data_IF_600982740218
#
_entry.id   IF_600982740218
#
_cell.length_a   1.000
_cell.length_b   1.000
_cell.length_c   1.000
_cell.angle_alpha   90.00
_cell.angle_beta   90.00
_cell.angle_gamma   90.00
#
_symmetry.space_group_name_H-M   'P 1'
#
loop_
_entity.id
_entity.type
_entity.pdbx_description
1 polymer ?
#
# COMPACT_ATOMS: atom_id res chain seq x y z
N UNK A 1 -24.78 2.62 13.55
CA UNK A 1 -24.45 1.52 13.04
C UNK A 1 -24.65 0.35 13.77
N UNK A 2 -25.47 -0.53 13.24
CA UNK A 2 -25.15 -1.86 14.50
C UNK A 2 -23.49 -2.69 14.37
N UNK A 3 -23.73 -3.16 15.58
CA UNK A 3 -22.06 -3.91 15.78
C UNK A 3 -21.76 -4.90 14.87
N UNK A 4 -21.12 -5.47 14.64
CA UNK A 4 -20.98 -7.11 13.60
C UNK A 4 -21.52 -8.18 14.33
N UNK A 5 -22.28 -8.48 14.03
CA UNK A 5 -23.37 -9.57 14.76
C UNK A 5 -21.88 -11.16 14.66
N UNK A 6 -22.25 -11.72 15.37
CA UNK A 6 -21.11 -12.95 15.84
C UNK A 6 -20.63 -13.81 14.62
N UNK A 7 -21.94 -13.65 13.18
CA UNK A 7 -21.40 -14.34 12.29
C UNK A 7 -20.51 -13.71 11.70
N UNK A 8 -20.60 -12.07 11.49
CA UNK A 8 -19.82 -11.43 10.41
C UNK A 8 -18.46 -11.28 10.83
N UNK A 9 -18.12 -11.28 12.61
CA UNK A 9 -16.79 -11.59 13.07
C UNK A 9 -15.62 -12.59 12.62
N UNK A 10 -16.82 -14.08 12.61
CA UNK A 10 -16.12 -15.24 12.29
C UNK A 10 -15.84 -15.19 10.67
N UNK A 11 -16.81 -14.63 9.72
CA UNK A 11 -16.99 -14.24 8.28
C UNK A 11 -15.36 -13.49 7.87
N UNK A 12 -15.14 -12.52 8.48
CA UNK A 12 -14.34 -11.76 8.47
C UNK A 12 -13.41 -11.95 9.15
N UNK A 13 -12.61 -12.59 10.25
CA UNK A 13 -12.12 -13.36 10.41
C UNK A 13 -11.15 -14.73 9.28
N UNK A 14 -11.85 -15.30 9.19
CA UNK A 14 -11.86 -16.71 8.14
C UNK A 14 -11.03 -15.82 6.94
N UNK A 15 -11.92 -14.76 6.07
CA UNK A 15 -11.15 -14.21 5.25
C UNK A 15 -9.92 -13.56 5.74
N UNK A 16 -9.56 -12.82 6.91
CA UNK A 16 -8.71 -12.27 7.55
C UNK A 16 -7.32 -13.80 7.55
N UNK A 17 -7.81 -14.87 8.21
CA UNK A 17 -6.90 -16.17 7.68
C UNK A 17 -6.40 -16.25 6.60
N UNK A 18 -7.13 -16.40 5.60
CA UNK A 18 -7.19 -16.14 4.17
C UNK A 18 -5.29 -15.22 3.46
N UNK A 19 -6.14 -14.37 3.81
CA UNK A 19 -5.11 -12.95 4.00
C UNK A 19 -4.17 -13.19 4.57
N UNK A 20 -3.73 -13.54 5.70
CA UNK A 20 -2.63 -13.92 6.11
C UNK A 20 -1.81 -15.03 5.64
N UNK A 21 -2.62 -16.17 4.90
CA UNK A 21 -2.14 -16.86 4.63
C UNK A 21 -1.59 -16.87 3.00
N UNK A 22 -1.94 -15.63 2.84
CA UNK A 22 -1.40 -14.74 1.17
C UNK A 22 -0.49 -14.06 1.45
N UNK A 23 -0.40 -13.01 2.35
CA UNK A 23 0.89 -12.84 3.16
C UNK A 23 2.06 -13.61 2.99
N UNK A 24 1.60 -14.46 3.88
CA UNK A 24 2.81 -15.17 4.10
C UNK A 24 3.57 -16.20 2.57
N UNK A 25 2.37 -16.49 1.60
CA UNK A 25 2.55 -16.88 0.65
C UNK A 25 3.54 -15.85 -0.28
N UNK A 26 3.52 -14.75 -0.40
CA UNK A 26 3.89 -13.14 -0.95
C UNK A 26 4.84 -13.20 -0.91
N UNK A 27 5.19 -13.54 0.88
CA UNK A 27 6.59 -12.92 1.53
C UNK A 27 7.36 -14.18 1.22
N UNK A 28 7.33 -15.24 1.02
CA UNK A 28 7.71 -16.67 0.60
C UNK A 28 8.45 -16.37 -0.93
N UNK A 29 7.24 -15.57 -1.99
CA UNK A 29 7.99 -16.01 -3.26
C UNK A 29 8.35 -14.93 -3.65
N UNK A 30 8.35 -13.79 -2.98
CA UNK A 30 9.25 -12.44 -3.25
C UNK A 30 10.06 -12.01 -2.70
N UNK A 31 10.68 -13.25 -2.48
CA UNK A 31 12.03 -13.24 -1.64
C UNK A 31 12.90 -12.98 -2.12
N UNK A 32 14.49 -12.46 -1.99
CA UNK A 32 15.44 -12.49 -3.03
C UNK A 32 16.48 -13.23 -2.64
N UNK A 33 16.94 -13.48 -1.71
CA UNK A 33 18.15 -13.82 -1.27
C UNK A 33 18.07 -15.20 -0.37
N UNK A 34 16.92 -15.04 0.40
CA UNK A 34 16.57 -16.88 1.05
C UNK A 34 16.11 -17.86 0.02
N UNK A 35 16.95 -19.16 0.00
CA UNK A 35 16.76 -20.21 -1.09
C UNK A 35 16.11 -20.75 -0.73
N UNK A 36 15.23 -21.18 0.34
CA UNK A 36 14.52 -22.46 0.44
C UNK A 36 13.12 -21.50 0.91
N UNK A 37 12.06 -21.86 -0.04
CA UNK A 37 10.83 -21.43 0.40
C UNK A 37 10.07 -22.44 1.01
N UNK A 38 9.80 -22.32 2.08
CA UNK A 38 9.06 -23.35 3.59
C UNK A 38 7.28 -23.50 3.81
N UNK A 39 7.02 -22.61 2.66
CA UNK A 39 5.51 -22.82 2.88
C UNK A 39 4.60 -23.64 2.54
N UNK A 40 3.82 -23.73 2.66
CA UNK A 40 2.78 -24.91 2.28
C UNK A 40 2.42 -24.98 0.75
N UNK A 41 2.31 -23.92 0.07
CA UNK A 41 2.00 -23.70 -1.14
C UNK A 41 3.56 -23.90 -2.10
N UNK A 42 4.45 -23.99 -1.20
CA UNK A 42 5.90 -24.22 -1.92
C UNK A 42 6.36 -25.64 -2.61
N UNK A 43 6.98 -26.18 -2.71
CA UNK A 43 7.34 -27.39 -3.00
C UNK A 43 8.24 -27.83 -1.92
N UNK A 44 8.13 -29.32 -1.02
CA UNK A 44 8.35 -29.59 -0.04
C UNK A 44 10.56 -29.71 -0.50
N UNK A 45 10.82 -29.23 0.87
CA UNK A 45 12.47 -29.60 0.81
C UNK A 45 12.87 -31.38 0.11
N UNK A 46 14.04 -31.46 0.11
CA UNK A 46 14.04 -32.77 -0.68
C UNK A 46 14.22 -33.63 0.92
N UNK A 47 14.22 -33.31 2.23
CA UNK A 47 14.32 -33.94 3.65
C UNK A 47 13.32 -33.70 4.18
N UNK A 48 12.16 -32.73 3.62
CA UNK A 48 10.50 -32.15 3.99
C UNK A 48 9.37 -33.78 3.58
N UNK A 49 8.48 -34.02 4.44
CA UNK A 49 7.07 -34.62 4.19
C UNK A 49 6.54 -34.52 3.29
N UNK A 50 5.58 -35.28 2.96
CA UNK A 50 4.36 -35.24 1.74
C UNK A 50 3.46 -33.96 2.00
N UNK A 51 3.19 -33.39 0.99
CA UNK A 51 2.04 -32.04 1.56
C UNK A 51 0.95 -32.37 1.22
N UNK A 52 0.34 -32.22 2.88
CA UNK A 52 -1.77 -32.82 2.73
C UNK A 52 -2.11 -31.58 2.67
N UNK A 53 -3.79 -31.57 2.61
CA UNK A 53 -4.61 -30.98 2.74
C UNK A 53 -4.63 -30.09 3.61
N UNK A 54 -4.07 -30.43 4.86
CA UNK A 54 -4.57 -29.88 5.86
C UNK A 54 -3.16 -29.06 6.31
N UNK A 55 -2.23 -29.07 5.81
CA UNK A 55 -1.23 -28.13 5.71
C UNK A 55 -1.30 -27.04 4.85
N UNK A 56 -2.49 -26.67 4.24
CA UNK A 56 -2.96 -25.81 3.17
C UNK A 56 -3.46 -24.96 3.94
N UNK A 57 -4.53 -25.37 4.98
CA UNK A 57 -5.27 -24.64 5.84
C UNK A 57 -4.98 -23.51 6.54
N UNK A 58 -5.23 -22.16 6.11
CA UNK A 58 -4.34 -21.25 7.50
C UNK A 58 -5.18 -21.53 8.69
N UNK A 59 -3.95 -21.06 9.64
CA UNK A 59 -4.04 -21.58 11.19
C UNK A 59 -3.27 -22.76 11.41
N UNK A 60 -4.22 -23.54 10.79
CA UNK A 60 -4.22 -25.11 11.32
C UNK A 60 -2.94 -25.74 10.67
N UNK A 61 -2.58 -25.62 9.17
CA UNK A 61 -1.76 -25.92 8.42
C UNK A 61 -0.19 -25.71 9.10
N UNK A 62 0.32 -24.64 10.17
CA UNK A 62 1.21 -24.32 10.60
C UNK A 62 1.70 -25.21 11.44
N UNK A 63 0.53 -26.07 12.70
CA UNK A 63 0.72 -26.61 13.60
C UNK A 63 0.86 -27.89 12.94
N UNK A 64 0.42 -28.38 11.29
CA UNK A 64 0.68 -30.00 11.36
C UNK A 64 1.74 -29.74 10.81
N UNK A 65 2.43 -28.58 10.52
CA UNK A 65 4.50 -28.22 9.36
C UNK A 65 4.72 -28.30 10.57
N UNK A 66 4.65 -28.25 11.67
CA UNK A 66 5.51 -28.37 12.76
C UNK A 66 6.39 -29.71 12.69
N UNK A 67 6.22 -30.66 12.20
CA UNK A 67 7.07 -31.66 11.97
C UNK A 67 8.27 -31.80 11.02
N UNK A 68 8.04 -30.65 10.08
CA UNK A 68 9.49 -30.31 9.37
C UNK A 68 10.35 -29.39 10.21
N UNK A 69 10.24 -29.10 11.53
CA UNK A 69 11.38 -28.30 12.32
C UNK A 69 12.25 -28.51 12.36
N UNK A 70 12.52 -30.08 12.00
CA UNK A 70 14.16 -30.29 11.76
C UNK A 70 14.24 -30.07 10.71
N UNK A 71 13.79 -29.12 9.20
CA UNK A 71 14.23 -28.76 8.16
C UNK A 71 14.68 -27.48 7.92
N UNK A 72 13.38 -26.86 8.50
CA UNK A 72 13.65 -25.20 8.57
C UNK A 72 13.36 -24.54 10.06
N UNK A 73 13.73 -25.39 11.11
CA UNK A 73 14.05 -24.93 12.43
C UNK A 73 13.19 -25.32 13.58
N UNK A 74 13.24 -25.11 14.44
CA UNK A 74 12.28 -25.14 15.58
C UNK A 74 11.09 -24.49 16.06
N UNK A 75 11.36 -23.09 14.95
CA UNK A 75 10.16 -21.85 15.27
C UNK A 75 10.16 -21.50 14.38
N UNK A 76 9.95 -22.20 12.94
CA UNK A 76 9.92 -21.52 11.65
C UNK A 76 8.55 -21.25 11.01
N UNK A 77 7.86 -21.84 11.87
CA UNK A 77 6.05 -21.92 12.29
C UNK A 77 5.59 -20.87 12.68
N UNK A 78 6.11 -20.50 13.85
CA UNK A 78 5.45 -19.36 14.63
C UNK A 78 5.58 -18.23 14.33
N UNK A 79 5.81 -17.47 13.17
CA UNK A 79 5.59 -16.58 12.42
C UNK A 79 4.77 -16.42 11.15
N UNK A 80 4.74 -17.26 10.55
CA UNK A 80 3.50 -17.55 9.36
C UNK A 80 2.35 -17.49 10.33
N UNK A 81 2.15 -18.68 11.29
CA UNK A 81 0.94 -19.06 12.43
C UNK A 81 0.75 -17.39 12.78
N UNK A 82 1.74 -16.47 13.40
CA UNK A 82 1.38 -15.31 14.15
C UNK A 82 0.61 -14.51 13.32
N UNK A 83 1.31 -14.27 11.97
CA UNK A 83 0.55 -13.58 10.81
C UNK A 83 -0.43 -13.68 10.43
N UNK A 84 -0.90 -15.23 10.33
CA UNK A 84 -2.14 -15.90 10.12
C UNK A 84 -3.27 -15.83 11.24
N UNK A 85 -2.56 -15.54 12.25
CA UNK A 85 -3.97 -15.41 13.67
C UNK A 85 -4.00 -13.84 13.74
N UNK A 86 -2.89 -12.82 13.49
CA UNK A 86 -3.19 -11.32 13.86
C UNK A 86 -3.98 -10.90 12.66
N UNK A 87 -4.06 -11.27 11.14
CA UNK A 87 -4.83 -11.31 9.91
C UNK A 87 -6.13 -11.34 10.26
N UNK A 88 -6.12 -12.56 10.91
CA UNK A 88 -7.97 -13.07 11.39
C UNK A 88 -8.76 -12.36 12.54
N UNK A 89 -8.20 -11.54 13.67
CA UNK A 89 -8.27 -10.34 14.32
C UNK A 89 -8.20 -9.52 14.08
N UNK A 90 -7.04 -8.97 12.66
CA UNK A 90 -7.47 -7.46 12.59
C UNK A 90 -8.32 -7.07 12.01
N UNK A 91 -8.86 -7.94 10.51
CA UNK A 91 -9.63 -8.06 9.85
C UNK A 91 -11.14 -7.61 9.87
N UNK A 92 -11.60 -8.22 10.92
CA UNK A 92 -13.01 -7.96 11.71
C UNK A 92 -12.93 -6.55 12.30
N UNK A 93 -12.06 -6.57 13.49
CA UNK A 93 -11.36 -5.35 14.17
C UNK A 93 -11.47 -4.17 13.03
N UNK A 94 -10.55 -3.95 12.02
CA UNK A 94 -10.40 -2.65 10.96
C UNK A 94 -11.85 -3.01 10.20
N UNK A 95 -12.87 -3.70 10.20
CA UNK A 95 -14.11 -3.81 9.37
C UNK A 95 -15.07 -2.77 10.20
N UNK A 96 -14.44 -2.93 11.99
CA UNK A 96 -15.47 -2.79 12.98
C UNK A 96 -15.47 -0.98 12.58
N UNK A 97 -14.07 -0.90 12.99
CA UNK A 97 -13.53 0.22 13.01
C UNK A 97 -13.94 1.48 11.89
N UNK A 98 -13.75 1.03 10.75
CA UNK A 98 -14.17 1.41 9.35
C UNK A 98 -15.69 2.03 9.87
N UNK A 99 -16.20 0.99 10.21
CA UNK A 99 -17.99 1.43 10.18
C UNK A 99 -18.15 1.99 11.26
N UNK A 100 -17.35 2.70 12.60
CA UNK A 100 -18.19 3.02 13.84
C UNK A 100 -17.04 4.57 13.64
N UNK A 101 -15.91 4.54 13.90
CA UNK A 101 -14.85 5.63 14.24
C UNK A 101 -14.12 5.91 12.72
N UNK A 102 -13.33 5.05 12.32
CA UNK A 102 -12.49 5.07 11.21
C UNK A 102 -12.26 5.27 9.28
N UNK A 103 -13.22 5.61 9.14
CA UNK A 103 -13.45 6.42 7.71
C UNK A 103 -13.53 7.75 8.42
N UNK A 104 -13.43 8.54 9.14
CA UNK A 104 -13.92 10.17 9.07
C UNK A 104 -13.04 10.66 10.68
N UNK A 105 -12.87 12.07 10.72
CA UNK A 105 -13.00 12.51 11.88
C UNK A 105 -13.98 12.13 12.09
N UNK A 106 -14.19 12.05 13.74
CA UNK A 106 -15.22 11.50 14.46
C UNK A 106 -16.30 12.93 15.22
N UNK A 107 -15.82 14.32 14.42
CA UNK A 107 -17.08 15.37 14.46
C UNK A 107 -17.56 15.62 13.26
N UNK A 108 -16.80 15.64 12.10
CA UNK A 108 -17.63 15.60 10.81
C UNK A 108 -18.87 15.30 10.28
N UNK A 109 -18.41 13.80 10.51
CA UNK A 109 -19.43 12.82 9.66
C UNK A 109 -19.55 11.91 10.29
N UNK A 110 -19.67 11.99 11.29
CA UNK A 110 -20.77 10.89 12.40
C UNK A 110 -22.26 11.14 12.01
N UNK A 111 -22.43 9.78 10.68
CA UNK A 111 -23.70 9.62 10.49
C UNK A 111 -25.09 9.59 11.73
N UNK A 112 -25.51 11.22 11.07
CA UNK A 112 -27.03 11.59 12.06
C UNK A 112 -28.09 10.67 12.17
N UNK A 113 -28.02 9.62 11.12
CA UNK A 113 -29.23 8.69 11.14
C UNK A 113 -28.53 6.72 10.37
N UNK A 114 -29.31 6.23 10.36
CA UNK A 114 -29.05 4.97 10.03
C UNK A 114 -28.81 4.92 8.00
N UNK A 115 -29.86 6.16 7.97
CA UNK A 115 -29.70 6.02 6.22
C UNK A 115 -28.47 6.68 5.46
N UNK A 116 -28.07 7.61 6.63
CA UNK A 116 -27.02 8.52 5.80
C UNK A 116 -25.73 7.39 6.31
N UNK A 117 -25.44 6.59 6.94
CA UNK A 117 -24.49 5.67 7.67
C UNK A 117 -24.67 4.66 6.14
N UNK A 118 -25.91 3.93 5.98
CA UNK A 118 -25.60 3.07 5.06
C UNK A 118 -25.62 3.48 3.21
N UNK A 119 -26.03 4.91 3.21
CA UNK A 119 -25.36 5.69 1.93
C UNK A 119 -24.17 6.05 2.05
N UNK A 120 -23.48 6.16 3.23
CA UNK A 120 -22.10 6.34 3.15
C UNK A 120 -21.19 5.38 2.97
N UNK A 121 -21.88 3.73 3.36
CA UNK A 121 -21.06 2.37 3.34
C UNK A 121 -21.06 2.22 1.94
N UNK A 122 -22.47 2.24 1.03
CA UNK A 122 -22.74 1.74 -0.19
C UNK A 122 -21.43 2.24 -1.39
N UNK A 123 -21.55 4.51 -1.00
CA UNK A 123 -20.80 4.86 -2.01
C UNK A 123 -19.17 4.85 -1.52
N UNK A 124 -18.84 5.05 -0.26
CA UNK A 124 -17.20 5.37 -0.01
C UNK A 124 -16.89 4.20 1.24
N UNK A 125 -17.77 3.40 2.36
CA UNK A 125 -16.95 3.14 2.99
C UNK A 125 -16.42 1.62 2.42
N UNK A 126 -17.16 1.51 1.83
CA UNK A 126 -17.16 0.06 1.02
C UNK A 126 -15.52 -0.16 0.02
N UNK A 127 -15.28 1.15 -0.49
CA UNK A 127 -14.26 0.52 -1.37
C UNK A 127 -13.06 1.98 -0.72
N UNK A 128 -12.94 1.86 0.13
CA UNK A 128 -11.96 2.73 1.19
C UNK A 128 -11.45 1.62 2.40
N UNK A 129 -12.80 0.68 2.60
CA UNK A 129 -12.01 -0.65 3.65
C UNK A 129 -11.44 -1.97 3.08
N UNK A 130 -11.74 -1.52 1.66
CA UNK A 130 -11.05 -2.58 0.78
C UNK A 130 -9.72 -2.02 0.17
N UNK A 131 -10.06 -0.73 -0.39
CA UNK A 131 -8.64 -0.09 -0.39
C UNK A 131 -7.26 0.20 1.07
N UNK A 132 -7.90 0.17 2.15
CA UNK A 132 -6.89 -0.12 3.27
C UNK A 132 -6.56 -1.43 3.54
N UNK A 133 -7.72 -3.02 3.30
CA UNK A 133 -7.49 -4.16 3.05
C UNK A 133 -6.21 -4.23 2.53
N UNK A 134 -6.40 -3.66 1.59
CA UNK A 134 -4.98 -3.81 0.46
C UNK A 134 -3.69 -3.27 0.71
N UNK A 135 -3.86 -2.27 1.26
CA UNK A 135 -2.84 -1.17 1.51
C UNK A 135 -2.00 -1.95 3.08
N UNK A 136 -2.77 -2.80 3.90
CA UNK A 136 -2.65 -3.52 5.16
C UNK A 136 -1.80 -4.87 4.60
N UNK A 137 -2.33 -5.34 3.42
CA UNK A 137 -1.58 -6.24 3.16
C UNK A 137 -0.63 -5.89 2.71
N UNK A 138 -0.55 -5.61 1.68
CA UNK A 138 0.81 -4.88 0.74
C UNK A 138 2.41 -4.35 1.95
N UNK A 139 1.64 -3.77 2.79
CA UNK A 139 2.43 -3.15 4.18
C UNK A 139 2.95 -4.31 5.02
N UNK A 140 2.12 -4.80 5.27
CA UNK A 140 3.08 -6.48 5.89
C UNK A 140 3.69 -7.22 5.11
N UNK A 141 3.36 -7.46 3.87
CA UNK A 141 4.05 -8.12 2.78
C UNK A 141 5.58 -7.16 3.12
N UNK A 142 5.76 -6.17 2.59
CA UNK A 142 6.75 -5.04 2.56
C UNK A 142 7.21 -5.63 3.83
N UNK A 143 6.93 -5.31 4.62
CA UNK A 143 7.39 -5.45 6.51
C UNK A 143 8.46 -6.41 6.51
N UNK A 144 7.42 -7.75 6.43
CA UNK A 144 7.97 -9.01 6.52
C UNK A 144 9.42 -9.58 5.45
N UNK A 145 9.53 -8.67 4.25
CA UNK A 145 10.13 -9.03 3.63
C UNK A 145 11.66 -8.37 4.01
N UNK A 146 11.21 -6.98 4.27
CA UNK A 146 12.31 -6.32 5.09
C UNK A 146 12.66 -6.67 6.49
N UNK A 147 12.23 -7.36 7.39
CA UNK A 147 12.61 -8.10 8.49
C UNK A 147 13.63 -9.18 7.88
N UNK A 148 13.20 -9.90 6.96
CA UNK A 148 13.62 -11.02 6.50
C UNK A 148 14.93 -10.64 5.52
N UNK A 149 15.18 -9.93 4.78
CA UNK A 149 16.01 -9.06 4.20
C UNK A 149 16.66 -8.04 3.90
N UNK A 150 16.31 -7.35 5.19
CA UNK A 150 16.39 -6.14 4.94
C UNK A 150 16.25 -4.67 3.64
N UNK A 151 15.05 -5.15 2.97
CA UNK A 151 15.15 -4.53 1.53
C UNK A 151 13.69 -4.56 1.46
N UNK A 152 13.31 -3.39 1.26
CA UNK A 152 11.96 -2.90 0.24
C UNK A 152 11.39 -3.72 -1.29
N UNK A 153 10.39 -4.30 -1.08
CA UNK A 153 10.24 -5.47 -2.04
C UNK A 153 9.54 -4.06 -3.28
N UNK A 154 9.91 -3.63 -4.26
CA UNK A 154 9.69 -2.88 -5.32
C UNK A 154 8.03 -3.44 -6.24
N UNK A 155 8.25 -4.41 -6.03
CA UNK A 155 7.15 -5.35 -6.82
C UNK A 155 5.68 -5.16 -5.65
N UNK A 156 6.00 -4.72 -4.83
CA UNK A 156 4.56 -4.14 -3.63
C UNK A 156 4.31 -2.84 -3.64
N UNK A 157 5.13 -1.98 -3.56
CA UNK A 157 5.47 -0.83 -3.12
C UNK A 157 5.27 0.14 -4.02
N UNK A 158 6.03 0.00 -5.53
CA UNK A 158 5.81 0.67 -7.38
C UNK A 158 4.43 0.03 -7.53
N UNK A 159 3.99 -1.06 -7.31
CA UNK A 159 2.73 -2.02 -7.98
C UNK A 159 1.84 -1.17 -7.22
N UNK A 160 1.56 -1.05 -6.15
CA UNK A 160 0.56 -0.73 -4.85
C UNK A 160 0.37 0.37 -5.03
N UNK A 161 1.25 1.10 -5.15
CA UNK A 161 1.04 2.69 -5.44
C UNK A 161 0.29 3.10 -6.53
N UNK A 162 1.04 2.56 -8.16
CA UNK A 162 0.67 2.93 -9.24
C UNK A 162 -1.07 2.62 -9.40
N UNK A 163 -1.78 1.27 -8.43
CA UNK A 163 -2.83 0.72 -8.65
C UNK A 163 -3.91 1.64 -7.76
N UNK A 164 -3.42 1.74 -6.46
CA UNK A 164 -3.85 2.92 -5.83
C UNK A 164 -3.89 4.50 -6.57
N UNK A 165 -3.13 5.40 -7.54
CA UNK A 165 -3.12 6.17 -8.10
C UNK A 165 -4.26 6.29 -9.50
N UNK A 166 -3.98 4.47 -10.13
CA UNK A 166 -4.98 4.27 -11.42
C UNK A 166 -6.59 4.16 -10.76
N UNK A 167 -6.72 3.73 -9.22
CA UNK A 167 -8.40 4.00 -8.43
C UNK A 167 -8.71 4.99 -8.54
N UNK A 168 -7.81 5.84 -7.62
CA UNK A 168 -8.62 7.53 -7.84
C UNK A 168 -8.18 8.29 -9.73
N UNK A 169 -7.44 7.55 -9.88
CA UNK A 169 -7.79 8.83 -10.96
C UNK A 169 -8.62 8.01 -12.16
N UNK A 170 -9.51 6.69 -12.22
CA UNK A 170 -11.21 6.35 -12.85
C UNK A 170 -12.13 6.41 -11.90
N UNK A 171 -11.94 7.18 -10.41
CA UNK A 171 -12.68 7.55 -9.77
C UNK A 171 -13.96 7.02 -8.72
N UNK A 172 -12.66 5.95 -8.88
CA UNK A 172 -13.25 5.22 -7.77
C UNK A 172 -12.92 5.61 -6.27
N UNK A 173 -13.97 5.78 -5.44
CA UNK A 173 -14.45 6.41 -4.28
C UNK A 173 -12.73 5.77 -2.95
N UNK A 174 -11.89 6.02 -3.28
CA UNK A 174 -11.09 5.20 -2.72
C UNK A 174 -10.08 6.69 -2.07
N UNK A 175 -10.58 7.60 -2.60
CA UNK A 175 -10.12 9.33 -1.90
C UNK A 175 -10.33 9.51 -0.67
N UNK A 176 -9.46 10.26 -0.03
CA UNK A 176 -10.07 10.96 1.34
C UNK A 176 -11.50 11.74 0.89
N UNK A 177 -12.72 11.40 1.72
CA UNK A 177 -13.88 12.24 1.31
C UNK A 177 -13.38 13.53 2.42
N UNK A 178 -13.61 15.08 1.84
CA UNK A 178 -13.85 16.32 2.39
C UNK A 178 -15.37 16.67 2.52
N UNK A 179 -15.49 17.65 3.82
CA UNK A 179 -16.43 17.94 3.61
C UNK A 179 -16.71 19.06 2.92
N UNK A 180 -17.89 19.88 2.12
CA UNK A 180 -17.51 20.50 1.28
C UNK A 180 -17.65 21.88 2.51
N UNK A 181 -16.83 22.81 1.97
CA UNK A 181 -16.93 24.48 3.21
C UNK A 181 -18.20 25.15 2.71
N UNK A 182 -18.49 26.20 3.67
CA UNK A 182 -19.49 27.09 3.80
C UNK A 182 -19.12 28.18 2.56
N UNK A 183 -20.00 28.54 2.11
CA UNK A 183 -20.11 29.57 1.36
C UNK A 183 -20.39 31.18 2.16
N UNK A 184 -20.39 31.18 3.49
CA UNK A 184 -20.36 32.17 4.29
C UNK A 184 -18.79 32.33 5.57
N UNK A 185 -18.17 32.03 5.21
CA UNK A 185 -16.85 32.30 5.86
C UNK A 185 -15.97 31.05 6.41
N UNK A 186 -15.18 31.49 6.99
CA UNK A 186 -14.32 30.13 7.30
C UNK A 186 -15.23 29.20 8.74
N UNK A 187 -15.68 27.91 8.24
CA UNK A 187 -15.74 27.03 9.39
C UNK A 187 -14.92 27.44 10.47
N UNK A 188 -15.06 27.87 11.39
CA UNK A 188 -14.73 27.55 12.99
C UNK A 188 -15.04 26.78 13.41
N UNK A 189 -14.66 25.52 13.19
CA UNK A 189 -14.95 24.02 14.32
C UNK A 189 -15.57 24.14 15.55
N UNK A 190 -16.35 24.97 15.96
CA UNK A 190 -16.91 24.74 16.96
C UNK A 190 -18.40 25.12 16.79
N UNK A 191 -19.00 25.82 15.72
CA UNK A 191 -20.47 26.46 15.97
C UNK A 191 -21.00 26.07 14.41
N UNK A 192 -21.03 24.76 13.91
CA UNK A 192 -22.33 24.35 13.38
C UNK A 192 -21.72 23.08 12.99
N UNK A 193 -23.47 22.35 12.60
CA UNK A 193 -23.55 20.89 12.28
C UNK A 193 -23.21 20.36 11.30
N UNK A 194 -22.56 19.10 11.35
CA UNK A 194 -21.80 18.42 10.15
C UNK A 194 -22.31 18.36 9.15
N UNK A 195 -21.87 18.58 7.68
CA UNK A 195 -22.64 18.60 6.46
C UNK A 195 -23.66 17.54 6.38
N UNK A 196 -24.67 17.45 5.76
CA UNK A 196 -25.37 16.12 5.48
C UNK A 196 -24.55 15.26 4.11
N UNK A 197 -24.31 14.13 4.87
CA UNK A 197 -23.77 12.85 3.96
C UNK A 197 -24.28 13.22 2.34
N UNK A 198 -24.62 13.48 1.53
CA UNK A 198 -24.98 13.89 0.19
C UNK A 198 -24.38 14.95 -0.68
N UNK A 199 -23.60 15.72 0.87
CA UNK A 199 -22.89 17.44 0.71
C UNK A 199 -21.07 16.28 0.39
N UNK A 200 -20.81 15.16 0.50
CA UNK A 200 -19.37 15.05 0.75
C UNK A 200 -18.76 14.59 -0.56
N UNK A 201 -17.58 15.51 -0.80
CA UNK A 201 -16.86 14.97 -1.99
C UNK A 201 -15.30 14.55 -1.95
N UNK A 202 -14.60 13.88 -2.98
CA UNK A 202 -13.20 13.55 -3.24
C UNK A 202 -12.72 14.62 -2.21
N UNK A 203 -11.82 14.51 -1.99
CA UNK A 203 -10.28 14.73 -2.45
C UNK A 203 -9.65 14.84 -3.22
N UNK A 204 -9.75 15.94 -3.75
CA UNK A 204 -8.50 16.20 -5.21
C UNK A 204 -7.39 16.30 -5.50
N UNK A 205 -6.60 17.02 -6.18
CA UNK A 205 -5.95 18.09 -6.64
C UNK A 205 -6.21 19.30 -6.23
N UNK A 206 -7.70 19.25 -6.75
CA UNK A 206 -8.55 20.96 -7.07
C UNK A 206 -8.97 21.04 -5.52
N UNK A 207 -8.99 19.98 -5.03
CA UNK A 207 -9.51 20.61 -3.60
C UNK A 207 -9.41 21.66 -2.51
N UNK A 208 -10.23 22.71 -2.02
CA UNK A 208 -9.47 23.78 -2.01
C UNK A 208 -7.79 23.68 -0.98
N UNK A 209 -7.50 24.68 -1.46
CA UNK A 209 -6.13 25.01 -0.87
C UNK A 209 -6.48 26.60 0.04
N UNK A 210 -6.22 27.24 1.47
CA UNK A 210 -6.03 28.36 1.86
C UNK A 210 -6.92 29.12 0.87
N UNK A 211 -7.69 30.09 1.58
CA UNK A 211 -8.93 31.25 1.26
C UNK A 211 -9.10 31.31 -0.46
N UNK A 212 -8.82 30.67 -1.81
CA UNK A 212 -8.30 30.80 -2.84
C UNK A 212 -9.73 30.01 -3.27
N UNK A 213 -11.03 30.19 -2.97
CA UNK A 213 -11.83 29.61 -2.90
C UNK A 213 -13.01 29.41 -4.19
N UNK A 214 -12.55 30.62 -5.06
CA UNK A 214 -13.50 31.23 -6.07
C UNK A 214 -12.43 30.24 -7.15
N UNK A 215 -11.66 29.88 -7.40
CA UNK A 215 -10.80 28.90 -8.42
C UNK A 215 -10.53 27.54 -7.82
N UNK A 216 -11.33 26.56 -7.43
CA UNK A 216 -11.29 25.27 -7.37
C UNK A 216 -10.63 24.81 -9.10
N UNK A 217 -10.20 25.77 -9.59
CA UNK A 217 -9.59 25.16 -10.65
C UNK A 217 -8.13 25.50 -10.72
N UNK A 218 -7.38 26.50 -9.63
CA UNK A 218 -6.18 26.66 -9.23
C UNK A 218 -5.24 25.75 -9.80
N UNK A 219 -5.35 24.09 -9.31
CA UNK A 219 -4.42 23.56 -9.30
C UNK A 219 -4.40 22.37 -10.99
N UNK A 220 -5.97 22.65 -11.04
CA UNK A 220 -6.32 22.67 -12.41
C UNK A 220 -6.09 23.17 -13.99
N UNK A 221 -6.27 24.26 -13.62
CA UNK A 221 -5.87 25.36 -14.76
C UNK A 221 -4.50 26.27 -14.59
N UNK A 222 -3.96 26.41 -13.40
CA UNK A 222 -2.61 27.31 -13.55
C UNK A 222 -1.70 26.08 -13.81
N UNK A 223 -0.23 26.56 -14.19
CA UNK A 223 0.77 25.81 -14.33
C UNK A 223 1.24 25.81 -13.48
N UNK A 224 1.44 26.24 -12.50
CA UNK A 224 1.88 26.07 -10.80
C UNK A 224 1.17 24.81 -10.25
N UNK A 225 0.00 24.71 -10.45
CA UNK A 225 -0.31 22.69 -9.78
C UNK A 225 0.18 21.70 -10.77
N UNK A 226 0.31 21.94 -12.35
CA UNK A 226 0.82 20.84 -13.04
C UNK A 226 2.39 20.92 -13.00
N UNK A 227 2.75 21.96 -12.59
CA UNK A 227 4.19 22.54 -11.88
C UNK A 227 4.90 21.20 -11.18
N UNK A 228 3.99 21.39 -9.73
CA UNK A 228 4.25 20.80 -8.51
C UNK A 228 3.72 19.28 -8.71
N UNK A 229 2.91 18.72 -9.37
CA UNK A 229 2.48 17.30 -9.54
C UNK A 229 3.65 16.71 -10.40
N UNK A 230 3.90 17.09 -11.77
CA UNK A 230 4.99 16.78 -12.41
C UNK A 230 6.80 16.69 -11.65
N UNK A 231 7.03 18.25 -10.53
CA UNK A 231 7.74 17.82 -9.62
C UNK A 231 7.76 16.59 -8.39
N UNK A 232 6.33 16.23 -8.07
CA UNK A 232 6.30 15.34 -7.44
C UNK A 232 6.97 13.59 -8.28
N UNK A 233 5.95 13.59 -9.47
CA UNK A 233 6.01 12.63 -10.16
C UNK A 233 7.89 12.44 -10.16
N UNK A 234 8.37 13.68 -10.79
CA UNK A 234 10.17 13.39 -10.77
C UNK A 234 10.89 13.37 -9.97
N UNK A 235 10.50 13.73 -8.58
CA UNK A 235 11.09 13.43 -7.42
C UNK A 235 10.80 11.83 -7.12
N UNK A 236 10.05 11.20 -6.93
CA UNK A 236 9.66 9.52 -7.13
C UNK A 236 10.09 9.14 -8.03
N UNK A 237 10.45 9.39 -9.62
CA UNK A 237 11.43 8.61 -10.24
C UNK A 237 12.49 8.69 -10.04
N UNK A 238 13.10 9.58 -9.71
CA UNK A 238 14.79 10.31 -9.18
C UNK A 238 14.57 8.87 -7.94
N UNK A 239 13.42 8.85 -6.90
CA UNK A 239 13.77 7.84 -5.73
C UNK A 239 13.70 6.83 -6.04
N UNK A 240 13.27 6.22 -7.49
CA UNK A 240 13.38 4.59 -7.54
C UNK A 240 14.58 4.56 -8.69
N UNK A 241 15.30 5.23 -9.21
CA UNK A 241 16.58 4.86 -9.76
C UNK A 241 17.05 4.38 -9.06
N UNK A 242 18.12 2.81 -9.28
CA UNK A 242 19.16 2.53 -8.47
C UNK A 242 20.28 3.51 -8.54
N UNK A 243 20.68 3.87 -7.55
CA UNK A 243 21.27 5.26 -7.43
C UNK A 243 21.97 4.99 -5.85
N UNK A 244 23.56 4.97 -5.88
CA UNK A 244 24.44 4.77 -4.65
C UNK A 244 24.42 6.28 -4.20
N UNK A 245 23.65 6.90 -2.54
CA UNK A 245 24.08 8.15 -2.12
C UNK A 245 25.56 7.43 -1.04
N UNK A 246 26.13 8.51 -1.39
CA UNK A 246 27.31 8.99 -0.39
C UNK A 246 27.36 10.72 -0.16
N UNK A 247 27.53 10.60 0.92
CA UNK A 247 27.38 12.10 1.80
C UNK A 247 29.27 12.45 2.36
N UNK A 248 29.90 10.89 2.44
CA UNK A 248 31.29 11.00 2.38
C UNK A 248 32.39 12.28 1.90
N UNK A 249 31.96 12.90 0.84
CA UNK A 249 32.89 13.90 -0.37
C UNK A 249 32.19 15.27 -0.36
N UNK A 250 31.10 15.15 0.27
CA UNK A 250 30.21 16.39 0.15
C UNK A 250 29.18 16.55 -0.12
N UNK A 251 28.09 17.42 -0.38
CA UNK A 251 26.87 17.20 -0.90
C UNK A 251 27.26 17.44 -2.68
N UNK A 252 27.91 17.81 -3.05
CA UNK A 252 27.80 18.18 -4.38
C UNK A 252 29.11 16.39 -5.16
N UNK A 253 29.77 16.35 -4.83
CA UNK A 253 30.53 15.12 -4.77
C UNK A 253 29.77 13.90 -4.72
N UNK A 254 28.97 13.73 -4.02
CA UNK A 254 27.62 12.89 -3.45
C UNK A 254 26.53 13.05 -4.75
N UNK A 255 26.02 14.07 -5.35
CA UNK A 255 25.49 14.00 -5.94
C UNK A 255 26.30 13.49 -7.44
N UNK A 256 27.57 14.41 -8.05
CA UNK A 256 28.38 13.41 -8.89
C UNK A 256 28.23 11.54 -8.84
N UNK A 257 28.54 11.38 -7.65
CA UNK A 257 28.95 9.90 -7.98
C UNK A 257 27.06 9.57 -8.00
N UNK A 258 26.22 9.82 -7.05
CA UNK A 258 25.15 9.36 -7.40
C UNK A 258 24.30 9.37 -8.55
N UNK A 259 24.50 10.45 -10.03
CA UNK A 259 24.49 10.12 -11.09
C UNK A 259 24.99 9.68 -11.89
N UNK A 260 26.56 9.19 -11.52
CA UNK A 260 27.35 8.49 -12.46
C UNK A 260 27.08 7.03 -12.11
N UNK A 261 26.40 6.79 -10.47
CA UNK A 261 25.54 5.63 -10.24
C UNK A 261 24.86 4.66 -11.23
N UNK A 262 24.08 5.26 -11.54
CA UNK A 262 22.60 5.58 -12.38
C UNK A 262 23.16 5.42 -13.73
N UNK A 263 24.09 6.44 -14.44
CA UNK A 263 24.59 6.12 -16.00
C UNK A 263 25.53 5.34 -16.39
N UNK A 264 26.22 4.95 -15.13
CA UNK A 264 27.24 4.12 -15.96
C UNK A 264 26.72 2.30 -15.54
N UNK A 265 27.22 2.15 -16.35
CA UNK A 265 26.53 0.07 -16.69
C UNK A 265 27.37 -0.06 -14.89
N UNK A 266 27.17 -1.02 -14.31
CA UNK A 266 27.51 -1.88 -13.24
C UNK A 266 29.19 -2.86 -13.42
N UNK A 267 29.59 -2.55 -12.98
CA UNK A 267 30.97 -2.90 -13.47
C UNK A 267 30.61 -4.08 -13.12
N UNK A 268 31.03 -5.77 -13.63
CA UNK A 268 30.78 -7.21 -13.69
C UNK A 268 31.15 -7.07 -12.16
N UNK A 269 30.71 -7.43 -11.00
CA UNK A 269 31.47 -8.00 -10.06
C UNK A 269 32.65 -9.06 -10.16
N UNK A 270 33.70 -9.39 -10.06
CA UNK A 270 34.18 -10.93 -9.80
C UNK A 270 34.02 -11.06 -8.16
N UNK A 271 32.97 -11.29 -7.82
CA UNK A 271 32.21 -11.66 -6.67
C UNK A 271 31.46 -13.30 -6.04
N UNK A 272 32.30 -13.96 -5.30
CA UNK A 272 31.28 -15.43 -4.99
C UNK A 272 29.97 -15.42 -4.72
N UNK A 273 29.69 -14.11 -4.40
CA UNK A 273 28.05 -13.88 -4.65
C UNK A 273 27.88 -12.94 -6.12
N UNK A 274 27.00 -13.21 -7.01
CA UNK A 274 26.61 -12.12 -7.74
C UNK A 274 25.33 -11.78 -7.28
N UNK A 275 24.98 -10.51 -6.46
CA UNK A 275 23.72 -10.18 -6.52
C UNK A 275 22.71 -10.21 -8.09
N UNK A 276 21.95 -10.98 -8.23
CA UNK A 276 21.34 -10.60 -9.68
C UNK A 276 21.09 -9.60 -9.98
N UNK A 277 21.41 -8.85 -10.79
CA UNK A 277 21.20 -7.52 -11.06
C UNK A 277 20.06 -6.50 -10.98
N UNK A 278 19.60 -5.33 -9.96
CA UNK A 278 19.06 -5.12 -10.24
C UNK A 278 18.37 -4.21 -11.53
N UNK A 279 17.67 -5.02 -12.30
CA UNK A 279 17.05 -5.13 -13.50
C UNK A 279 15.74 -4.47 -13.55
N UNK A 280 15.06 -3.26 -13.39
CA UNK A 280 13.66 -2.80 -13.60
C UNK A 280 13.17 -3.71 -14.69
N UNK A 281 12.18 -4.04 -14.17
CA UNK A 281 11.10 -4.51 -15.44
C UNK A 281 11.22 -4.06 -16.74
N UNK A 282 10.90 -3.75 -17.88
CA UNK A 282 10.74 -3.25 -18.98
C UNK A 282 9.90 -2.69 -19.11
N UNK A 283 8.64 -2.73 -18.50
CA UNK A 283 7.67 -2.03 -18.08
C UNK A 283 7.55 -0.72 -17.43
N UNK A 284 8.91 -0.98 -16.44
CA UNK A 284 8.65 0.17 -15.77
C UNK A 284 9.41 0.76 -16.22
N UNK A 285 11.05 0.98 -16.70
CA UNK A 285 11.12 1.61 -17.77
C UNK A 285 10.51 2.43 -18.42
N UNK A 286 9.65 1.51 -19.73
CA UNK A 286 8.89 1.96 -20.59
C UNK A 286 7.49 3.12 -19.77
N UNK A 287 7.36 3.13 -18.92
CA UNK A 287 6.53 4.19 -17.91
C UNK A 287 7.08 5.25 -17.46
N UNK A 288 8.24 4.86 -16.96
CA UNK A 288 9.24 5.94 -16.53
C UNK A 288 9.78 6.40 -18.11
N UNK A 289 10.01 6.13 -19.02
CA UNK A 289 10.63 7.36 -20.23
C UNK A 289 9.09 7.80 -20.24
N UNK A 290 7.90 7.30 -20.81
CA UNK A 290 6.59 7.73 -21.30
C UNK A 290 6.11 9.50 -20.05
N UNK A 291 6.22 9.17 -18.82
CA UNK A 291 6.00 10.15 -18.06
C UNK A 291 6.81 11.12 -18.16
N UNK A 292 7.91 10.88 -18.47
CA UNK A 292 8.69 11.80 -18.79
C UNK A 292 8.87 12.95 -20.14
N UNK A 293 8.81 12.11 -20.93
CA UNK A 293 8.29 12.68 -22.31
C UNK A 293 6.95 13.26 -21.81
N UNK A 294 5.70 12.79 -21.23
CA UNK A 294 4.77 13.59 -21.36
C UNK A 294 4.54 15.17 -20.02
N UNK A 295 5.43 14.66 -18.93
CA UNK A 295 6.24 15.85 -18.36
C UNK A 295 6.40 17.09 -18.97
N UNK A 296 7.38 16.74 -19.90
CA UNK A 296 7.91 17.29 -20.90
C UNK A 296 7.02 18.37 -21.96
N UNK A 297 6.46 17.19 -22.81
CA UNK A 297 5.31 17.81 -23.57
C UNK A 297 4.26 19.27 -22.76
N UNK A 298 3.76 18.87 -21.39
CA UNK A 298 3.01 19.22 -21.04
C UNK A 298 3.65 20.77 -20.21
N UNK A 299 5.12 20.67 -20.33
CA UNK A 299 6.03 21.63 -19.84
C UNK A 299 6.33 22.65 -20.41
N UNK A 300 6.02 22.67 -22.02
CA UNK A 300 6.05 23.32 -23.46
C UNK A 300 5.19 23.85 -23.92
N UNK A 301 3.89 23.08 -23.98
CA UNK A 301 3.03 24.05 -23.97
C UNK A 301 2.01 24.58 -23.01
#
# INVERSE_FOLDING_TARGET
MTPPVAWEWLTWGVVGALLGAAINRATVVWRWFLPLPYGPWSPPAESGGRRTWFDRLPIVGWIALRRESHVHGRGYWIRPLTVELLAAIALPLFLHWSRVDGGLPTGWFAAANEADATAYWSRWGLWRFLAGVALLWGMAVATLIDFDEKTIPDQVTVSGTLLALLLAAVGIETRLPIAPYSTTGPWTVATADPPPFPALMPLTLASPVDHRWDRADYWASEQSGLGIALAVIVLWWAALLPKTVTWRYGVMKGIDLMVASVLRPAPRRRGRLAPAPRRMRPLTRWVTAAGIAAAAIVAVG
#
